data_IF_199719440417
#
_entry.id   IF_199719440417
#
_cell.length_a   1.000
_cell.length_b   1.000
_cell.length_c   1.000
_cell.angle_alpha   90.00
_cell.angle_beta   90.00
_cell.angle_gamma   90.00
#
_symmetry.space_group_name_H-M   'P 1'
#
loop_
_entity.id
_entity.type
_entity.pdbx_description
1 polymer ?
#
# COMPACT_ATOMS: atom_id res chain seq x y z
N UNK A 1 -16.92 9.64 44.22
CA UNK A 1 -15.06 9.64 44.23
C UNK A 1 -14.47 8.41 43.20
N UNK A 2 -15.21 7.32 43.08
CA UNK A 2 -14.44 6.71 42.37
C UNK A 2 -14.83 6.65 40.62
N UNK A 3 -15.69 6.92 40.11
CA UNK A 3 -15.92 7.56 38.51
C UNK A 3 -15.55 8.76 38.23
N UNK A 4 -14.64 9.36 39.23
CA UNK A 4 -13.19 10.25 38.62
C UNK A 4 -12.35 9.62 37.86
N UNK A 5 -11.93 8.22 38.95
CA UNK A 5 -10.50 7.69 38.34
C UNK A 5 -10.34 6.93 37.57
N UNK A 6 -11.90 6.66 36.54
CA UNK A 6 -12.09 5.56 35.59
C UNK A 6 -11.87 6.47 34.85
N UNK A 7 -12.21 7.94 34.67
CA UNK A 7 -12.71 8.56 33.75
C UNK A 7 -11.23 9.13 32.92
N UNK A 8 -10.09 8.95 33.63
CA UNK A 8 -8.56 9.37 33.82
C UNK A 8 -8.01 8.38 32.85
N UNK A 9 -7.89 7.46 33.96
CA UNK A 9 -7.56 6.36 33.13
C UNK A 9 -8.01 5.96 31.92
N UNK A 10 -8.77 6.06 31.17
CA UNK A 10 -9.70 6.06 29.70
C UNK A 10 -9.09 7.40 28.90
N UNK A 11 -8.86 8.38 29.60
CA UNK A 11 -8.16 9.00 28.98
C UNK A 11 -7.31 9.63 28.70
N UNK A 12 -6.65 8.85 29.36
CA UNK A 12 -4.53 8.32 29.45
C UNK A 12 -4.36 7.59 28.33
N UNK A 13 -5.07 6.23 27.98
CA UNK A 13 -4.63 5.21 26.84
C UNK A 13 -5.01 5.74 25.41
N UNK A 14 -5.67 7.25 25.48
CA UNK A 14 -5.86 7.61 24.13
C UNK A 14 -4.40 8.67 23.72
N UNK A 15 -3.73 9.20 24.59
CA UNK A 15 -2.35 9.91 24.13
C UNK A 15 -1.31 9.07 23.76
N UNK A 16 -1.37 7.77 23.61
CA UNK A 16 0.00 7.07 23.16
C UNK A 16 -0.19 6.70 21.56
N UNK A 17 -0.66 7.14 20.76
CA UNK A 17 -0.37 7.28 19.40
C UNK A 17 0.84 7.31 19.22
N UNK A 18 1.47 6.60 18.66
CA UNK A 18 3.07 6.38 18.37
C UNK A 18 2.56 6.50 16.91
N UNK A 19 3.65 7.30 16.45
CA UNK A 19 3.71 8.07 15.13
C UNK A 19 4.19 6.60 14.16
N UNK A 20 3.11 5.49 13.71
CA UNK A 20 3.57 4.51 12.91
C UNK A 20 4.27 5.40 11.53
N UNK A 21 5.31 5.04 11.42
CA UNK A 21 6.19 6.01 10.11
C UNK A 21 4.75 6.06 8.90
N UNK A 22 3.99 6.13 8.15
CA UNK A 22 3.57 5.57 6.87
C UNK A 22 4.61 5.76 5.59
N UNK A 23 4.48 4.48 4.99
CA UNK A 23 5.56 4.31 3.55
C UNK A 23 4.22 4.05 2.79
N UNK A 24 4.86 4.99 1.73
CA UNK A 24 4.15 4.76 -0.03
C UNK A 24 5.07 3.60 -0.71
N UNK A 25 4.61 3.22 -1.77
CA UNK A 25 4.79 1.85 -2.58
C UNK A 25 3.90 2.12 -3.65
N UNK A 26 4.58 2.57 -4.99
CA UNK A 26 4.48 2.79 -6.45
C UNK A 26 4.72 1.68 -7.36
N UNK A 27 3.31 1.17 -7.86
CA UNK A 27 3.12 -0.10 -8.95
C UNK A 27 3.47 0.39 -9.77
N UNK A 28 3.66 0.32 -11.54
CA UNK A 28 3.70 0.66 -12.35
C UNK A 28 3.88 -0.84 -13.20
N UNK A 29 2.87 -0.77 -14.43
CA UNK A 29 2.65 -1.73 -14.81
C UNK A 29 2.51 -1.44 -16.57
N UNK A 30 2.52 -2.46 -17.16
CA UNK A 30 2.51 -2.14 -19.16
C UNK A 30 0.99 -1.50 -19.51
N UNK A 31 1.11 -1.09 -20.52
CA UNK A 31 -0.01 0.00 -20.95
C UNK A 31 -0.82 -1.23 -21.43
N UNK A 32 -2.07 -1.06 -21.17
CA UNK A 32 -3.46 -2.20 -21.76
C UNK A 32 -3.69 -1.92 -23.04
N UNK A 33 -3.38 -1.09 -23.62
CA UNK A 33 -3.49 -0.30 -24.79
C UNK A 33 -5.03 0.29 -25.65
N UNK A 34 -5.78 -0.11 -24.29
CA UNK A 34 -7.81 0.27 -24.58
C UNK A 34 -7.41 1.45 -23.34
N UNK A 35 -9.07 2.19 -23.27
CA UNK A 35 -9.29 3.24 -22.16
C UNK A 35 -9.70 2.27 -21.22
N UNK A 36 -9.04 1.42 -20.72
CA UNK A 36 -9.68 0.55 -19.14
C UNK A 36 -8.95 1.18 -18.03
N UNK A 37 -9.78 1.13 -17.00
CA UNK A 37 -9.25 1.74 -15.64
C UNK A 37 -8.48 0.68 -15.29
N UNK A 38 -7.95 0.71 -14.45
CA UNK A 38 -7.21 0.22 -13.69
C UNK A 38 -7.49 0.13 -11.94
N UNK A 39 -7.94 -1.05 -11.17
CA UNK A 39 -7.96 -1.32 -9.91
C UNK A 39 -6.68 -2.08 -9.51
N UNK A 40 -6.14 -1.50 -8.32
CA UNK A 40 -4.84 -2.35 -7.59
C UNK A 40 -5.74 -2.60 -6.52
N UNK A 41 -5.23 -3.81 -5.82
CA UNK A 41 -5.86 -4.97 -4.75
C UNK A 41 -4.99 -4.64 -3.79
N UNK A 42 -5.03 -4.93 -2.38
CA UNK A 42 -3.81 -4.66 -1.78
C UNK A 42 -4.29 -5.39 -0.53
N UNK A 43 -3.42 -6.07 0.09
CA UNK A 43 -3.42 -7.35 1.36
C UNK A 43 -2.51 -7.44 1.91
N UNK A 44 -2.76 -7.76 3.33
CA UNK A 44 -1.37 -8.51 4.14
C UNK A 44 -0.96 -9.96 3.93
N UNK A 45 -1.91 -10.68 3.14
CA UNK A 45 -1.63 -12.14 2.96
C UNK A 45 -2.13 -12.14 1.68
N UNK A 46 -1.25 -13.43 1.45
CA UNK A 46 -1.39 -13.68 -0.58
C UNK A 46 -2.90 -14.00 -1.06
N UNK A 47 -3.41 -13.44 -1.68
CA UNK A 47 -4.64 -14.26 -2.19
C UNK A 47 -6.03 -13.51 -1.54
N UNK A 48 -5.52 -12.54 -0.27
CA UNK A 48 -6.65 -12.11 0.54
C UNK A 48 -6.24 -10.48 0.26
N UNK A 49 -7.24 -9.27 -0.21
CA UNK A 49 -6.87 -8.45 -0.47
C UNK A 49 -7.95 -7.44 0.60
N UNK A 50 -7.78 -7.06 1.52
CA UNK A 50 -8.92 -5.98 1.86
C UNK A 50 -9.45 -4.66 1.90
N UNK A 51 -8.36 -4.07 0.63
CA UNK A 51 -9.00 -3.02 0.28
C UNK A 51 -8.68 -2.88 -1.13
N UNK A 52 -8.50 -1.50 -1.78
CA UNK A 52 -8.48 -1.32 -3.18
C UNK A 52 -7.87 0.23 -3.45
N UNK A 53 -7.25 0.38 -4.35
CA UNK A 53 -7.01 2.05 -4.93
C UNK A 53 -7.33 1.51 -6.26
N UNK A 54 -8.16 2.66 -6.74
CA UNK A 54 -8.26 3.08 -8.06
C UNK A 54 -7.23 4.11 -8.88
N UNK A 55 -6.79 3.49 -9.96
CA UNK A 55 -5.73 4.10 -10.57
C UNK A 55 -5.70 5.06 -11.64
N UNK A 56 -7.35 4.64 -11.76
CA UNK A 56 -8.25 5.94 -13.36
C UNK A 56 -7.76 4.62 -14.49
N UNK A 57 -8.43 5.53 -15.29
CA UNK A 57 -8.77 5.38 -16.89
C UNK A 57 -7.04 5.31 -17.55
N UNK A 58 -6.46 4.50 -18.29
CA UNK A 58 -4.95 5.10 -19.32
C UNK A 58 -4.02 5.35 -17.89
N UNK A 59 -3.67 5.23 -16.92
CA UNK A 59 -2.78 5.19 -16.15
C UNK A 59 -1.89 3.63 -15.83
N UNK A 60 -0.52 3.86 -16.48
CA UNK A 60 0.35 2.83 -15.76
C UNK A 60 0.96 2.63 -14.50
N UNK A 61 1.01 3.91 -13.74
CA UNK A 61 1.20 3.52 -12.45
C UNK A 61 0.08 4.24 -11.64
N UNK A 62 0.40 3.28 -9.97
CA UNK A 62 -0.67 3.88 -8.85
C UNK A 62 0.70 4.36 -7.63
N UNK A 63 0.28 5.11 -6.90
CA UNK A 63 1.24 4.87 -5.27
C UNK A 63 -0.08 4.54 -4.46
N UNK A 64 0.49 3.36 -3.69
CA UNK A 64 -0.49 3.43 -2.52
C UNK A 64 0.33 3.62 -1.15
N UNK A 65 -0.69 4.27 -0.54
CA UNK A 65 0.04 5.64 0.68
C UNK A 65 -0.38 4.83 1.98
N UNK A 66 0.41 5.20 2.96
CA UNK A 66 -0.14 4.85 4.12
C UNK A 66 0.25 3.62 4.61
N UNK A 67 0.85 3.04 3.90
CA UNK A 67 1.73 1.51 4.53
C UNK A 67 2.20 1.31 5.77
N UNK A 68 1.84 0.56 6.21
CA UNK A 68 2.47 0.15 7.76
C UNK A 68 4.11 -0.19 7.86
N UNK A 69 5.41 0.20 8.47
CA UNK A 69 6.74 -0.46 7.63
C UNK A 69 6.73 -1.63 8.65
N UNK A 70 7.40 -2.39 8.35
CA UNK A 70 7.81 -3.92 8.64
C UNK A 70 6.85 -5.06 8.18
N UNK A 71 5.36 -4.17 7.92
CA UNK A 71 4.97 -5.22 7.27
C UNK A 71 4.90 -5.84 6.01
N UNK A 72 4.69 -6.84 5.25
CA UNK A 72 4.65 -7.02 4.45
C UNK A 72 3.27 -7.28 3.58
N UNK A 73 2.91 -6.11 2.10
CA UNK A 73 1.78 -6.25 1.29
C UNK A 73 1.81 -7.47 0.38
N UNK A 74 1.10 -7.45 -0.30
CA UNK A 74 0.62 -8.45 -1.37
C UNK A 74 -0.29 -7.24 -2.21
N UNK A 75 -0.31 -7.39 -3.50
CA UNK A 75 -0.94 -6.32 -4.90
C UNK A 75 -1.37 -7.21 -6.23
N UNK A 76 -2.48 -7.02 -6.31
CA UNK A 76 -2.86 -7.16 -7.65
C UNK A 76 -3.58 -6.28 -8.27
N UNK A 77 -3.69 -6.53 -9.60
CA UNK A 77 -4.45 -5.09 -10.20
C UNK A 77 -5.61 -6.18 -11.18
N UNK A 78 -6.66 -5.68 -11.39
CA UNK A 78 -7.83 -6.14 -12.38
C UNK A 78 -7.98 -4.56 -13.42
N UNK A 79 -8.05 -4.71 -14.54
CA UNK A 79 -8.55 -3.51 -15.65
C UNK A 79 -10.02 -3.89 -15.36
N UNK A 80 -10.78 -2.46 -15.90
CA UNK A 80 -12.19 -2.36 -15.48
C UNK A 80 -12.55 -1.65 -16.93
N UNK A 81 -13.82 -2.42 -17.42
CA UNK A 81 -14.48 -1.14 -18.22
C UNK A 81 -16.32 -1.56 -18.19
N UNK A 82 -16.67 0.12 -17.94
CA UNK A 82 -18.21 -0.21 -17.95
C UNK A 82 -18.88 -0.65 -16.82
N UNK A 83 -17.86 -0.99 -15.55
CA UNK A 83 -18.36 -2.03 -14.48
C UNK A 83 -18.08 -3.15 -14.82
N UNK A 84 -17.83 -3.84 -15.90
CA UNK A 84 -16.99 -5.20 -15.83
C UNK A 84 -15.69 -5.12 -15.17
N UNK A 85 -15.20 -6.19 -14.22
CA UNK A 85 -13.49 -6.10 -14.43
C UNK A 85 -13.23 -7.70 -14.76
N UNK A 86 -11.81 -7.46 -14.92
CA UNK A 86 -11.09 -9.08 -15.14
C UNK A 86 -10.62 -9.79 -13.87
N UNK A 87 -10.11 -10.74 -14.19
CA UNK A 87 -9.81 -11.64 -13.47
C UNK A 87 -8.18 -10.73 -12.80
N UNK A 88 -8.06 -11.04 -11.98
CA UNK A 88 -6.75 -10.72 -11.23
C UNK A 88 -5.26 -11.00 -12.00
N UNK A 89 -4.38 -10.04 -12.31
CA UNK A 89 -3.24 -10.18 -12.38
C UNK A 89 -2.34 -10.87 -11.82
N UNK A 90 -0.74 -11.55 -11.79
CA UNK A 90 -0.32 -12.37 -10.91
C UNK A 90 0.24 -10.81 -10.01
N UNK A 91 0.30 -11.22 -8.92
CA UNK A 91 0.22 -10.67 -7.26
C UNK A 91 1.82 -11.08 -7.10
N UNK A 92 1.97 -9.41 -6.73
CA UNK A 92 3.38 -9.45 -6.59
C UNK A 92 3.57 -9.17 -4.71
N UNK A 93 4.31 -9.04 -3.78
CA UNK A 93 4.83 -8.71 -2.51
C UNK A 93 5.80 -7.88 -2.05
N UNK A 94 5.63 -6.90 -1.10
CA UNK A 94 7.17 -6.05 -0.97
C UNK A 94 6.85 -6.07 0.70
N UNK A 95 8.11 -6.12 1.43
CA UNK A 95 8.08 -5.84 2.41
C UNK A 95 8.07 -4.18 2.69
N UNK A 96 7.37 -3.47 3.63
CA UNK A 96 7.48 -2.44 3.30
C UNK A 96 8.40 -1.80 4.29
N UNK A 97 10.07 -0.83 4.29
CA UNK A 97 10.83 -0.86 5.47
C UNK A 97 10.92 0.21 6.16
N UNK A 98 10.89 -0.28 7.60
CA UNK A 98 10.74 0.89 8.29
C UNK A 98 12.04 1.94 8.35
N UNK A 99 11.62 3.14 8.23
CA UNK A 99 12.79 4.65 7.99
C UNK A 99 13.27 4.41 9.23
N UNK A 100 14.92 3.68 9.60
CA UNK A 100 15.55 4.35 10.40
C UNK A 100 15.94 5.90 10.60
N UNK A 101 15.51 6.44 11.28
CA UNK A 101 15.92 7.53 11.40
C UNK A 101 17.31 7.78 12.15
N UNK A 102 18.36 7.87 10.97
CA UNK A 102 19.56 7.67 10.96
C UNK A 102 19.76 9.33 11.54
N UNK A 103 19.81 9.15 13.18
CA UNK A 103 20.47 10.62 13.70
C UNK A 103 21.72 11.44 13.07
N UNK A 104 21.52 12.36 12.85
CA UNK A 104 22.65 13.65 12.01
C UNK A 104 24.10 13.31 11.77
N UNK A 105 24.69 12.05 12.39
CA UNK A 105 26.04 11.39 12.84
C UNK A 105 26.56 10.64 11.76
N UNK A 106 25.47 9.29 11.39
CA UNK A 106 25.52 8.29 10.21
C UNK A 106 25.71 8.59 8.50
N UNK A 107 27.02 8.58 8.08
CA UNK A 107 26.51 8.85 6.69
C UNK A 107 25.93 7.70 6.24
N UNK A 108 25.08 8.06 5.34
CA UNK A 108 23.55 7.62 4.98
C UNK A 108 24.03 7.21 3.55
N UNK A 109 23.33 5.60 4.09
CA UNK A 109 23.51 4.70 2.80
C UNK A 109 22.40 4.37 1.68
N UNK A 110 22.73 5.16 0.35
CA UNK A 110 21.35 5.19 -0.24
C UNK A 110 21.00 4.32 -0.64
N UNK A 111 19.69 4.04 -0.10
CA UNK A 111 18.85 2.88 -0.34
C UNK A 111 17.80 3.56 -1.54
N UNK A 112 18.50 4.11 -2.79
CA UNK A 112 18.04 4.19 -4.18
C UNK A 112 16.40 3.64 -3.88
N UNK A 113 15.41 4.08 -4.31
CA UNK A 113 13.93 4.05 -4.66
C UNK A 113 13.81 2.78 -5.73
N UNK A 114 13.63 1.59 -4.91
CA UNK A 114 13.03 0.34 -5.87
C UNK A 114 11.80 0.76 -6.59
N UNK A 115 11.24 0.76 -7.47
CA UNK A 115 9.96 0.55 -8.46
C UNK A 115 10.38 -0.99 -8.49
N UNK A 116 8.86 -1.85 -8.41
CA UNK A 116 8.71 -2.86 -8.42
C UNK A 116 7.47 -2.85 -9.50
N UNK A 117 7.98 -3.49 -10.79
CA UNK A 117 6.96 -3.80 -11.93
C UNK A 117 6.61 -4.68 -11.55
N UNK A 118 4.85 -4.62 -11.93
CA UNK A 118 3.78 -5.99 -12.19
C UNK A 118 3.54 -5.76 -13.73
N UNK A 119 3.82 -6.95 -13.86
CA UNK A 119 3.20 -7.30 -15.55
C UNK A 119 1.64 -7.80 -15.27
N UNK A 120 0.86 -7.13 -15.92
CA UNK A 120 -0.42 -7.28 -16.27
C UNK A 120 -0.37 -8.16 -17.45
N UNK A 121 -0.88 -9.28 -17.66
CA UNK A 121 -0.64 -9.87 -18.80
C UNK A 121 -2.29 -9.67 -18.98
N UNK A 122 -2.48 -9.28 -20.70
CA UNK A 122 -4.03 -9.32 -21.09
C UNK A 122 -4.33 -10.98 -21.18
N UNK A 123 -5.79 -10.92 -21.13
CA UNK A 123 -6.47 -12.58 -21.24
C UNK A 123 -7.50 -12.06 -22.47
N UNK A 124 -7.35 -13.57 -23.07
CA UNK A 124 -8.14 -13.32 -24.42
C UNK A 124 -9.13 -13.21 -23.70
#
# INVERSE_FOLDING_TARGET
>A
MKTLLTATTLFCLLLFAVPVGAADVTLGWDDPGEPWGTRVYVGEESGNYQWSKDAGTGTVTVTVENLEPGKEYFFAAKHYDGGMESDFSNEVSHVVRSEITVLPNVPELDDSVKRYEITIRKVE
#
